data_IF_448995939362
#
_entry.id   IF_448995939362
#
_cell.length_a   1.000
_cell.length_b   1.000
_cell.length_c   1.000
_cell.angle_alpha   90.00
_cell.angle_beta   90.00
_cell.angle_gamma   90.00
#
_symmetry.space_group_name_H-M   'P 1'
#
loop_
_entity.id
_entity.type
_entity.pdbx_description
1 polymer ?
#
# COMPACT_ATOMS: atom_id res chain seq x y z
N UNK A 1 -34.19 10.79 6.15
CA UNK A 1 -32.79 10.92 5.59
C UNK A 1 -31.74 9.46 5.80
N UNK A 2 -32.12 8.55 5.85
CA UNK A 2 -31.22 7.29 6.39
C UNK A 2 -30.59 6.51 5.10
N UNK A 3 -31.17 6.48 4.13
CA UNK A 3 -30.31 5.62 2.57
C UNK A 3 -29.54 5.98 2.40
N UNK A 4 -28.55 7.05 2.46
CA UNK A 4 -27.35 7.32 1.43
C UNK A 4 -26.47 6.60 2.10
N UNK A 5 -26.21 6.51 4.03
CA UNK A 5 -25.39 6.22 4.59
C UNK A 5 -25.02 4.57 4.75
N UNK A 6 -26.07 3.81 4.26
CA UNK A 6 -26.07 2.35 4.16
C UNK A 6 -25.56 2.14 2.48
N UNK A 7 -25.71 2.57 1.62
CA UNK A 7 -25.33 2.47 0.44
C UNK A 7 -23.57 2.78 0.24
N UNK A 8 -22.98 4.19 0.90
CA UNK A 8 -22.15 4.33 0.98
C UNK A 8 -20.86 2.97 1.64
N UNK A 9 -21.48 2.49 2.66
CA UNK A 9 -20.55 1.85 3.31
C UNK A 9 -20.54 0.31 2.61
N UNK A 10 -21.91 0.06 1.56
CA UNK A 10 -21.72 -1.54 1.42
C UNK A 10 -20.63 -1.31 -0.04
N UNK A 11 -20.77 -0.36 -0.65
CA UNK A 11 -19.89 0.42 -1.80
C UNK A 11 -18.51 0.30 -1.52
N UNK A 12 -18.18 1.01 -0.90
CA UNK A 12 -16.80 1.14 -0.05
C UNK A 12 -16.68 -0.39 0.64
N UNK A 13 -16.96 -1.42 1.06
CA UNK A 13 -16.55 -2.64 1.38
C UNK A 13 -16.56 -3.42 0.15
N UNK A 14 -17.11 -3.22 -1.03
CA UNK A 14 -17.07 -4.28 -1.96
C UNK A 14 -15.80 -3.23 -3.10
N UNK A 15 -15.51 -1.82 -2.63
CA UNK A 15 -14.75 -1.49 -3.54
C UNK A 15 -13.38 -1.97 -2.76
N UNK A 16 -13.18 -2.05 -1.52
CA UNK A 16 -12.44 -2.55 -0.48
C UNK A 16 -11.76 -4.52 -0.79
N UNK A 17 -13.04 -4.94 -0.97
CA UNK A 17 -12.70 -6.32 -1.48
C UNK A 17 -11.67 -6.95 -2.71
N UNK A 18 -12.55 -6.13 -3.48
CA UNK A 18 -11.94 -5.85 -5.16
C UNK A 18 -9.90 -5.50 -4.52
N UNK A 19 -10.28 -4.38 -4.22
CA UNK A 19 -8.95 -3.97 -4.27
C UNK A 19 -7.76 -5.04 -3.55
N UNK A 20 -8.08 -5.48 -2.33
CA UNK A 20 -7.22 -6.28 -1.48
C UNK A 20 -7.34 -7.64 -2.12
N UNK A 21 -7.93 -7.95 -2.82
CA UNK A 21 -8.09 -9.48 -3.67
C UNK A 21 -7.02 -9.33 -4.64
N UNK A 22 -6.73 -8.49 -5.30
CA UNK A 22 -6.06 -8.12 -6.53
C UNK A 22 -5.08 -6.99 -6.79
N UNK A 23 -3.77 -7.00 -5.94
CA UNK A 23 -2.81 -6.29 -5.69
C UNK A 23 -2.17 -6.23 -7.26
N UNK A 24 -2.72 -6.74 -8.67
CA UNK A 24 -2.03 -6.47 -9.66
C UNK A 24 -2.95 -5.46 -10.20
N UNK A 25 -3.90 -5.01 -10.14
CA UNK A 25 -4.93 -4.13 -9.86
C UNK A 25 -4.03 -2.61 -9.84
N UNK A 26 -3.12 -2.84 -8.54
CA UNK A 26 -2.49 -1.61 -8.22
C UNK A 26 -1.89 -1.16 -9.58
N UNK A 27 -0.81 -1.69 -10.29
CA UNK A 27 0.58 -1.58 -11.57
C UNK A 27 -0.72 -0.94 -12.53
N UNK A 28 -1.54 -2.06 -13.10
CA UNK A 28 -2.64 -1.67 -14.33
C UNK A 28 -3.46 -0.21 -13.60
N UNK A 29 -3.80 0.49 -12.77
CA UNK A 29 -4.16 1.54 -11.96
C UNK A 29 -3.35 3.21 -12.47
N UNK A 30 -2.58 3.01 -11.92
CA UNK A 30 -1.23 3.48 -11.63
C UNK A 30 -0.66 4.16 -12.79
N UNK A 31 -0.67 2.93 -13.97
CA UNK A 31 0.15 2.96 -14.98
C UNK A 31 -1.24 3.50 -16.55
N UNK A 32 -2.55 3.38 -16.23
CA UNK A 32 -3.27 3.93 -16.76
C UNK A 32 -3.97 5.32 -16.96
N UNK A 33 -3.79 5.21 -14.86
CA UNK A 33 -3.77 6.82 -14.38
C UNK A 33 -2.59 7.97 -14.86
N UNK A 34 -1.12 7.20 -14.81
CA UNK A 34 -0.24 8.05 -15.31
C UNK A 34 -0.43 8.47 -16.90
N UNK A 35 -0.71 7.57 -16.96
CA UNK A 35 -1.07 7.93 -18.66
C UNK A 35 -2.17 8.54 -19.50
N UNK A 36 -3.23 9.01 -18.58
CA UNK A 36 -4.20 9.96 -18.70
C UNK A 36 -3.78 11.20 -17.95
N UNK A 37 -3.34 11.35 -17.15
CA UNK A 37 -2.45 12.41 -16.38
C UNK A 37 -1.45 12.93 -17.40
N UNK A 38 -0.65 12.54 -17.71
CA UNK A 38 0.26 12.55 -18.62
C UNK A 38 -0.95 13.50 -20.14
N UNK A 39 -1.53 12.45 -20.83
CA UNK A 39 -1.58 12.58 -21.77
C UNK A 39 -2.99 14.18 -21.83
N UNK A 40 -3.62 14.73 -20.84
CA UNK A 40 -4.62 15.21 -20.36
C UNK A 40 -3.82 16.62 -20.19
N UNK A 41 -3.00 16.83 -19.06
CA UNK A 41 -1.30 18.01 -18.56
C UNK A 41 -0.46 17.26 -18.49
N UNK A 42 0.08 17.34 -19.95
CA UNK A 42 1.71 16.75 -19.89
C UNK A 42 2.54 18.01 -19.29
N UNK A 43 2.87 17.79 -17.77
CA UNK A 43 3.73 18.84 -17.38
C UNK A 43 5.01 18.29 -17.43
N UNK A 44 5.93 18.95 -18.05
CA UNK A 44 7.43 18.75 -18.45
C UNK A 44 8.34 19.56 -17.77
N UNK A 45 9.34 18.78 -17.23
CA UNK A 45 10.24 19.59 -16.58
C UNK A 45 10.59 20.41 -17.09
N UNK A 46 11.33 21.54 -17.89
CA UNK A 46 12.21 21.49 -18.69
C UNK A 46 13.83 22.07 -18.28
N UNK A 47 13.57 22.30 -16.45
CA UNK A 47 14.80 22.22 -15.92
C UNK A 47 15.67 21.14 -15.54
N UNK A 48 16.59 20.96 -15.97
CA UNK A 48 17.55 19.49 -15.32
C UNK A 48 17.56 19.48 -14.14
N UNK A 49 18.32 20.16 -13.50
CA UNK A 49 18.37 20.41 -11.66
C UNK A 49 17.63 19.87 -11.30
N UNK A 50 15.93 20.51 -11.28
CA UNK A 50 14.56 20.03 -10.50
C UNK A 50 14.78 18.73 -11.07
N UNK A 51 14.35 18.36 -12.76
CA UNK A 51 14.17 16.88 -12.59
C UNK A 51 15.33 15.57 -12.33
N UNK A 52 16.45 15.93 -12.00
CA UNK A 52 17.16 15.12 -11.27
C UNK A 52 16.60 14.94 -9.95
N UNK A 53 16.68 16.21 -9.35
CA UNK A 53 16.17 16.28 -7.81
C UNK A 53 14.73 15.22 -7.63
N UNK A 54 13.76 15.60 -8.50
CA UNK A 54 12.19 14.31 -8.43
C UNK A 54 12.63 13.27 -8.52
N UNK A 55 14.04 13.10 -9.59
CA UNK A 55 14.26 11.58 -9.54
C UNK A 55 14.51 10.54 -8.40
N UNK A 56 15.67 11.66 -7.79
CA UNK A 56 16.38 10.92 -6.42
C UNK A 56 15.74 10.84 -5.18
N UNK A 57 14.79 12.01 -5.35
CA UNK A 57 13.82 12.26 -4.28
C UNK A 57 12.60 10.90 -4.49
N UNK A 58 12.35 10.35 -5.35
CA UNK A 58 11.30 9.09 -6.04
C UNK A 58 11.94 8.11 -5.69
N UNK A 59 13.62 7.93 -6.18
CA UNK A 59 13.97 6.64 -5.88
C UNK A 59 14.11 6.66 -4.18
N UNK A 60 14.83 7.69 -3.34
CA UNK A 60 14.82 7.44 -2.30
C UNK A 60 13.89 6.98 -1.44
N UNK A 61 12.71 8.10 -1.66
CA UNK A 61 11.30 7.42 -1.15
C UNK A 61 10.09 6.04 -1.39
N UNK A 62 10.91 5.53 -2.42
CA UNK A 62 10.69 4.28 -2.69
C UNK A 62 11.26 3.42 -2.21
N UNK A 63 12.23 3.58 -1.65
CA UNK A 63 13.25 2.24 -0.52
C UNK A 63 13.12 3.07 0.89
N UNK A 64 12.51 3.99 1.20
CA UNK A 64 11.76 4.37 2.44
C UNK A 64 10.16 3.36 2.80
N UNK A 65 9.64 3.66 2.08
CA UNK A 65 8.21 2.59 1.42
C UNK A 65 8.64 1.29 0.93
N UNK A 66 9.95 0.75 0.74
CA UNK A 66 10.26 -0.48 0.75
C UNK A 66 10.50 -1.13 1.94
N UNK A 67 11.06 -0.19 3.13
CA UNK A 67 11.76 -0.68 4.20
C UNK A 67 10.21 -0.72 4.60
N UNK A 68 9.65 0.19 5.01
CA UNK A 68 8.34 0.26 5.62
C UNK A 68 7.50 -0.68 5.36
N UNK A 69 7.27 -1.51 3.82
CA UNK A 69 6.43 -2.62 3.73
C UNK A 69 7.14 -3.81 4.20
N UNK A 70 8.57 -3.61 4.12
CA UNK A 70 9.12 -4.98 4.98
C UNK A 70 8.85 -5.75 6.16
N UNK A 71 9.41 -4.33 7.01
CA UNK A 71 8.73 -4.11 8.44
C UNK A 71 7.15 -4.55 8.76
N UNK A 72 5.93 -4.04 8.27
CA UNK A 72 4.90 -4.07 8.04
C UNK A 72 4.48 -5.70 7.61
N UNK A 73 5.15 -6.36 6.87
CA UNK A 73 4.80 -7.33 6.64
C UNK A 73 5.59 -8.52 7.46
N UNK A 74 6.59 -7.96 8.26
CA UNK A 74 6.89 -8.68 9.44
C UNK A 74 6.49 -8.52 10.67
N UNK A 75 6.08 -7.52 11.27
CA UNK A 75 4.84 -7.31 11.97
C UNK A 75 3.30 -8.68 12.11
N UNK A 76 3.05 -8.56 10.75
CA UNK A 76 1.59 -9.39 10.02
C UNK A 76 2.66 -10.64 10.37
N UNK A 77 3.42 -11.46 9.52
CA UNK A 77 3.71 -12.49 9.84
C UNK A 77 4.03 -13.20 11.10
N UNK A 78 4.65 -12.10 12.35
CA UNK A 78 5.42 -12.16 13.55
C UNK A 78 3.94 -12.39 14.52
N UNK A 79 3.22 -11.56 14.04
CA UNK A 79 1.93 -11.53 15.07
C UNK A 79 1.42 -13.18 15.93
N UNK A 80 0.92 -12.97 16.87
CA UNK A 80 0.32 -13.83 17.54
C UNK A 80 -0.96 -13.75 18.38
N UNK A 81 -1.68 -12.37 17.81
CA UNK A 81 -3.18 -12.28 17.75
C UNK A 81 -3.97 -13.04 16.89
N UNK A 82 -4.99 -14.07 18.00
CA UNK A 82 -5.96 -15.04 17.27
C UNK A 82 -6.56 -14.75 16.34
N UNK A 83 -6.84 -13.60 15.82
CA UNK A 83 -7.43 -12.75 14.56
C UNK A 83 -6.41 -13.02 13.41
N UNK A 84 -5.35 -12.60 13.72
CA UNK A 84 -4.49 -12.68 13.14
C UNK A 84 -3.52 -13.54 12.10
N UNK A 85 -3.79 -14.60 13.32
CA UNK A 85 -3.09 -15.88 13.00
C UNK A 85 -3.90 -16.59 12.19
N UNK A 86 -5.02 -16.40 12.54
CA UNK A 86 -6.29 -17.25 11.30
C UNK A 86 -6.83 -16.44 10.05
N UNK A 87 -6.72 -15.51 9.80
CA UNK A 87 -6.81 -14.84 9.11
C UNK A 87 -5.29 -15.31 7.81
N UNK A 88 -4.28 -15.30 8.63
CA UNK A 88 -3.32 -15.35 7.97
C UNK A 88 -3.08 -17.12 7.43
N UNK A 89 -4.10 -17.77 8.28
CA UNK A 89 -4.14 -19.23 7.55
C UNK A 89 -5.29 -19.36 6.49
N UNK A 90 -6.39 -18.91 6.57
CA UNK A 90 -7.17 -18.47 5.56
C UNK A 90 -7.43 -17.70 4.56
N UNK A 91 -6.46 -16.96 4.17
CA UNK A 91 -6.18 -16.16 3.04
C UNK A 91 -4.32 -15.94 2.54
N UNK A 92 -3.93 -17.30 3.46
CA UNK A 92 -2.03 -17.57 3.19
C UNK A 92 -1.73 -17.26 2.02
N UNK A 93 -2.06 -17.32 0.86
CA UNK A 93 -1.76 -17.21 -0.98
C UNK A 93 -2.23 -15.88 -1.36
N UNK A 94 -3.43 -15.31 -0.94
CA UNK A 94 -3.68 -14.25 -1.02
C UNK A 94 -2.64 -12.82 -0.52
N UNK A 95 -2.38 -13.11 0.81
CA UNK A 95 -1.94 -12.30 1.68
C UNK A 95 -0.08 -12.52 1.52
N UNK A 96 0.45 -13.50 0.92
CA UNK A 96 2.24 -13.70 0.36
C UNK A 96 1.84 -12.82 -1.21
N UNK A 97 0.84 -12.69 -1.92
CA UNK A 97 0.90 -12.37 -3.08
C UNK A 97 0.56 -10.91 -2.62
N UNK A 98 -0.32 -10.54 -2.27
CA UNK A 98 -0.65 -8.96 -1.57
C UNK A 98 0.94 -8.36 -1.38
N UNK A 99 2.03 -8.81 -0.22
CA UNK A 99 3.17 -8.20 -0.09
C UNK A 99 4.08 -8.74 -0.73
N UNK A 100 4.34 -9.76 -1.61
CA UNK A 100 5.56 -10.15 -2.83
C UNK A 100 4.75 -8.68 -3.66
N UNK A 101 3.66 -8.58 -4.18
CA UNK A 101 3.44 -7.40 -5.25
C UNK A 101 3.55 -6.04 -4.57
N UNK A 102 3.58 -5.68 -3.41
CA UNK A 102 4.00 -4.75 -2.28
C UNK A 102 5.64 -4.23 -2.73
N UNK A 103 5.99 -5.39 -2.14
CA UNK A 103 7.73 -4.95 -1.99
C UNK A 103 8.41 -4.92 -3.61
N UNK A 104 7.47 -6.16 -4.98
CA UNK A 104 7.84 -5.75 -6.34
C UNK A 104 7.92 -4.29 -7.29
N UNK A 105 6.51 -3.70 -6.51
CA UNK A 105 5.85 -2.31 -7.17
C UNK A 105 7.25 -1.66 -6.75
N UNK A 106 7.50 -1.39 -5.45
CA UNK A 106 7.89 -0.16 -4.74
C UNK A 106 9.57 -0.79 -5.35
N UNK A 107 10.41 -1.75 -5.33
CA UNK A 107 11.37 -2.18 -5.43
C UNK A 107 11.67 -1.11 -6.93
N UNK A 108 10.18 -2.00 -8.12
CA UNK A 108 10.54 -1.40 -9.93
C UNK A 108 10.12 -0.39 -9.45
N UNK A 109 9.45 0.90 -9.06
CA UNK A 109 9.22 2.10 -9.11
C UNK A 109 11.08 3.08 -8.62
N UNK A 110 11.66 2.47 -7.94
CA UNK A 110 12.70 2.92 -7.46
C UNK A 110 13.61 2.82 -8.94
N UNK A 111 13.92 1.38 -9.15
CA UNK A 111 14.60 1.11 -10.37
C UNK A 111 13.74 2.02 -11.51
N UNK A 112 12.74 2.51 -11.68
CA UNK A 112 12.26 3.31 -12.68
C UNK A 112 12.60 4.64 -12.43
N UNK A 113 12.86 4.90 -11.47
CA UNK A 113 13.51 6.52 -10.73
C UNK A 113 14.76 6.36 -11.25
N UNK A 114 15.71 5.43 -11.02
CA UNK A 114 17.17 5.48 -11.23
C UNK A 114 17.31 5.52 -13.25
N UNK A 115 16.30 4.53 -13.79
CA UNK A 115 16.56 4.57 -15.12
C UNK A 115 15.98 5.49 -15.45
N UNK A 116 15.29 6.44 -15.11
CA UNK A 116 15.01 7.22 -15.57
C UNK A 116 16.46 8.93 -15.90
N UNK A 117 16.77 8.44 -14.79
CA UNK A 117 18.47 9.27 -14.89
C UNK A 117 19.31 8.61 -16.50
N UNK A 118 18.95 7.67 -16.51
CA UNK A 118 19.76 7.19 -18.12
C UNK A 118 18.96 7.34 -19.58
N UNK A 119 17.63 7.97 -18.82
CA UNK A 119 16.61 7.71 -20.14
C UNK A 119 16.58 9.22 -20.72
N UNK A 120 16.72 10.27 -19.32
CA UNK A 120 16.23 11.66 -20.03
C UNK A 120 16.96 12.25 -20.72
N UNK A 121 17.82 11.78 -21.51
CA UNK A 121 18.87 12.28 -22.68
C UNK A 121 18.05 11.93 -23.88
N UNK A 122 17.26 10.27 -23.79
CA UNK A 122 16.72 10.44 -25.20
C UNK A 122 15.49 10.82 -25.26
N UNK A 123 14.75 11.28 -24.32
CA UNK A 123 13.30 11.68 -24.08
C UNK A 123 13.14 12.07 -22.94
N UNK A 124 12.63 13.58 -23.05
CA UNK A 124 11.92 14.07 -21.36
C UNK A 124 10.69 13.70 -21.03
N UNK A 125 9.86 13.55 -22.14
CA UNK A 125 8.42 13.03 -22.04
C UNK A 125 8.74 11.37 -21.53
N UNK A 126 8.85 10.59 -22.14
CA UNK A 126 9.31 9.63 -21.24
C UNK A 126 9.37 9.16 -20.30
N UNK A 127 10.62 10.45 -19.63
CA UNK A 127 11.08 9.86 -18.51
C UNK A 127 10.32 10.46 -17.53
N UNK A 128 9.87 11.88 -17.59
CA UNK A 128 8.10 12.29 -16.81
C UNK A 128 7.41 11.19 -16.39
N UNK A 129 6.73 10.99 -17.52
CA UNK A 129 5.74 9.76 -17.95
C UNK A 129 5.85 8.16 -16.71
N UNK A 130 7.57 7.63 -16.69
CA UNK A 130 7.89 6.88 -16.15
C UNK A 130 8.00 7.58 -14.65
N UNK A 131 8.69 8.51 -14.36
CA UNK A 131 8.30 9.03 -12.79
C UNK A 131 7.12 9.50 -12.35
N UNK A 132 6.34 9.96 -13.01
CA UNK A 132 4.44 10.03 -12.85
C UNK A 132 3.91 8.65 -12.17
N UNK A 133 4.41 7.72 -13.09
CA UNK A 133 4.21 6.40 -12.85
C UNK A 133 4.50 5.67 -11.45
N UNK A 134 5.57 5.94 -11.87
CA UNK A 134 6.15 5.04 -10.46
C UNK A 134 5.54 6.24 -9.07
N UNK A 135 5.69 6.96 -8.85
CA UNK A 135 4.86 8.42 -7.82
C UNK A 135 3.61 7.69 -7.80
N UNK A 136 2.75 7.71 -8.59
CA UNK A 136 1.52 6.88 -8.58
C UNK A 136 0.84 5.47 -7.78
N UNK A 137 2.40 4.81 -8.22
CA UNK A 137 2.27 3.29 -8.01
C UNK A 137 3.19 2.89 -6.27
N UNK A 138 3.89 4.41 -5.91
CA UNK A 138 4.19 4.27 -4.98
C UNK A 138 3.21 4.68 -3.57
N UNK A 139 2.09 5.38 -4.13
CA UNK A 139 1.08 5.93 -3.52
C UNK A 139 0.07 4.60 -3.36
N UNK A 140 -0.29 4.32 -4.08
CA UNK A 140 -1.34 3.12 -4.29
C UNK A 140 -0.52 1.90 -2.96
N UNK A 141 0.87 1.49 -3.25
CA UNK A 141 1.35 0.58 -2.51
C UNK A 141 1.40 1.17 -0.86
N UNK A 142 1.84 2.60 -0.60
CA UNK A 142 1.65 3.28 0.92
C UNK A 142 0.10 3.32 1.26
N UNK A 143 -0.89 3.25 0.43
CA UNK A 143 -2.30 2.90 0.94
C UNK A 143 -2.44 1.52 1.74
N UNK A 144 -1.96 0.71 1.27
CA UNK A 144 -1.65 -0.92 1.08
C UNK A 144 -1.25 -0.99 2.36
N UNK A 145 -0.11 -0.44 2.72
CA UNK A 145 0.63 -0.81 3.97
C UNK A 145 -0.18 -0.19 4.94
N UNK A 146 -0.47 0.99 4.58
CA UNK A 146 -0.87 1.78 6.28
C UNK A 146 -2.67 0.42 6.59
N UNK A 147 -3.20 0.39 5.58
CA UNK A 147 -4.44 -0.55 5.71
C UNK A 147 -3.99 -1.98 6.36
N UNK A 148 -2.80 -2.52 6.10
CA UNK A 148 -2.62 -3.40 6.68
C UNK A 148 -2.07 -3.44 7.89
N UNK A 149 -0.74 -2.51 8.20
CA UNK A 149 -0.49 -1.93 9.43
C UNK A 149 -1.72 -1.76 10.52
N UNK A 150 -2.44 -1.16 10.28
CA UNK A 150 -4.15 -0.70 11.11
C UNK A 150 -4.64 -1.94 11.18
N UNK A 151 -4.52 -2.96 10.07
CA UNK A 151 -5.54 -4.17 10.56
C UNK A 151 -4.51 -4.97 11.98
N UNK A 152 -3.16 -5.00 11.20
CA UNK A 152 -2.60 -5.55 12.63
C UNK A 152 -2.66 -5.48 13.93
N UNK A 153 -2.76 -3.61 14.07
CA UNK A 153 -2.20 -2.93 14.90
C UNK A 153 -3.63 -2.87 16.07
N UNK A 154 -4.84 -3.03 15.31
CA UNK A 154 -6.30 -3.14 15.98
C UNK A 154 -6.61 -4.13 16.30
N UNK A 155 -6.07 -5.15 15.66
CA UNK A 155 -6.26 -7.07 15.60
C UNK A 155 -5.84 -7.39 17.07
N UNK A 156 -4.38 -6.98 17.35
CA UNK A 156 -4.40 -6.73 18.96
C UNK A 156 -4.97 -6.45 19.67
N UNK A 157 -5.26 -5.21 19.19
CA UNK A 157 -5.73 -4.09 20.88
C UNK A 157 -7.32 -5.58 21.10
N UNK A 158 -8.17 -5.56 20.05
CA UNK A 158 -9.10 -6.70 20.53
C UNK A 158 -8.95 -7.32 21.14
N UNK A 159 -7.98 -8.76 20.68
CA UNK A 159 -7.89 -9.89 21.12
C UNK A 159 -7.09 -9.88 22.75
N UNK A 160 -6.48 -8.27 22.89
CA UNK A 160 -6.09 -8.32 24.24
C UNK A 160 -7.66 -8.00 24.71
N UNK A 161 -7.82 -7.15 24.62
CA UNK A 161 -9.47 -6.82 25.55
C UNK A 161 -10.28 -8.20 25.73
N UNK A 162 -10.62 -8.89 24.74
CA UNK A 162 -11.56 -10.14 24.74
C UNK A 162 -10.33 -11.16 26.01
N UNK A 163 -8.95 -11.16 26.10
CA UNK A 163 -8.59 -12.03 26.98
C UNK A 163 -8.85 -11.49 28.32
N UNK A 164 -8.27 -10.00 28.83
CA UNK A 164 -8.67 -9.25 29.95
C UNK A 164 -9.96 -9.30 30.15
N UNK A 165 -11.53 -9.50 29.36
CA UNK A 165 -12.55 -9.79 29.77
C UNK A 165 -12.70 -11.55 30.60
N UNK A 166 -12.13 -12.32 29.38
CA UNK A 166 -12.35 -13.71 29.90
C UNK A 166 -11.21 -14.03 31.31
N UNK A 167 -10.52 -13.41 31.50
CA UNK A 167 -9.76 -12.98 32.63
C UNK A 167 -9.73 -12.52 34.17
N UNK A 168 -11.26 -12.00 33.90
CA UNK A 168 -11.69 -11.27 35.20
C UNK A 168 -12.81 -12.46 36.03
N UNK A 169 -11.63 -13.48 36.57
CA UNK A 169 -12.62 -14.54 37.10
C UNK A 169 -13.70 -14.03 38.20
N UNK A 170 -14.64 -14.90 38.15
CA UNK A 170 -15.36 -15.04 39.11
C UNK A 170 -14.88 -15.06 40.39
N UNK A 171 -14.60 -13.46 41.24
CA UNK A 171 -13.56 -13.30 42.22
C UNK A 171 -14.44 -12.61 42.85
N UNK A 172 -15.22 -12.01 42.51
CA UNK A 172 -16.87 -10.92 43.34
C UNK A 172 -17.89 -11.70 43.13
N UNK A 173 -17.75 -13.28 42.82
CA UNK A 173 -19.01 -14.46 43.60
C UNK A 173 -19.02 -15.37 44.30
N UNK A 174 -17.91 -14.61 45.31
CA UNK A 174 -17.45 -15.69 46.82
C UNK A 174 -17.10 -14.77 47.59
N UNK A 175 -17.61 -13.17 48.06
CA UNK A 175 -17.62 -12.64 49.18
C UNK A 175 -19.09 -12.78 49.87
#
# INVERSE_FOLDING_TARGET
MTRGRVMDHKFSKRVLDVWTRRPASDFFIATLLAVAIFVWCPIIIEDEATRNTLYTAVAAFSGIILAASTFAAGLLYSSTASLVVHVRRLYAAEIRSNWTLILAYCFVAGLASIASFATDQFSMHFTDALVLASIILLATSMGRIIFWTRFVLFSSELDSHNHIVKEIPYRDAQK
#
